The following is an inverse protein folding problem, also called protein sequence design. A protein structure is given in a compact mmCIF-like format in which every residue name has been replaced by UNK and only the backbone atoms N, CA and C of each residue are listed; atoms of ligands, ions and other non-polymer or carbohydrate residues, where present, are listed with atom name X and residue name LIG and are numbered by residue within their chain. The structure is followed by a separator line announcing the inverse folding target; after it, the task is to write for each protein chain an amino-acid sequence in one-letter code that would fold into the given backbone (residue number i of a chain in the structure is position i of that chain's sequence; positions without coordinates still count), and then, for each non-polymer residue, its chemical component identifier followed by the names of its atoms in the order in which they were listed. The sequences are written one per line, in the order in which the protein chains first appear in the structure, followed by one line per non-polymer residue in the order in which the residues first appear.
data_IF_295804569520
#
_entry.id   IF_295804569520
#
_cell.length_a   1.000
_cell.length_b   1.000
_cell.length_c   1.000
_cell.angle_alpha   90.00
_cell.angle_beta   90.00
_cell.angle_gamma   90.00
#
_symmetry.space_group_name_H-M   'P 1'
#
loop_
_entity.id
_entity.type
_entity.pdbx_description
1 polymer ?
#
# COMPACT_ATOMS: atom_id res chain seq x y z
N UNK A 1 -33.33 14.93 -1.02
CA UNK A 1 -32.56 15.93 -1.57
C UNK A 1 -31.21 15.45 -1.45
N UNK A 2 -30.85 15.24 -2.82
CA UNK A 2 -29.01 15.61 -3.03
C UNK A 2 -28.78 16.71 -2.59
N UNK A 3 -28.16 16.76 -2.11
CA UNK A 3 -27.05 17.91 -1.71
C UNK A 3 -26.48 18.19 -3.05
N UNK A 4 -26.87 19.54 -3.72
CA UNK A 4 -26.02 20.24 -5.04
C UNK A 4 -24.20 20.09 -4.51
N UNK A 5 -23.61 19.06 -4.50
CA UNK A 5 -22.48 19.46 -4.31
C UNK A 5 -22.04 20.23 -5.50
N UNK A 6 -21.05 21.44 -4.58
CA UNK A 6 -20.85 22.76 -5.30
C UNK A 6 -18.65 21.69 -5.39
N UNK A 7 -18.57 21.37 -6.51
CA UNK A 7 -17.11 20.91 -6.77
C UNK A 7 -16.13 21.99 -6.41
N UNK A 8 -16.56 23.68 -7.12
CA UNK A 8 -15.56 24.35 -6.65
C UNK A 8 -15.25 24.61 -5.36
N UNK A 9 -16.08 24.72 -4.26
CA UNK A 9 -15.74 25.04 -2.89
C UNK A 9 -15.05 23.30 -2.05
N UNK A 10 -15.69 22.32 -2.37
CA UNK A 10 -14.91 21.17 -2.47
C UNK A 10 -13.51 21.44 -2.85
N UNK A 11 -13.37 21.61 -3.81
CA UNK A 11 -11.76 21.27 -4.68
C UNK A 11 -10.74 22.67 -4.40
N UNK A 12 -11.67 24.18 -3.56
CA UNK A 12 -10.80 24.95 -3.31
C UNK A 12 -10.05 24.62 -1.52
N UNK A 13 -11.45 23.53 -0.72
CA UNK A 13 -10.63 23.49 0.16
C UNK A 13 -9.95 21.93 0.40
N UNK A 14 -10.18 21.35 -0.71
CA UNK A 14 -9.17 20.19 -1.07
C UNK A 14 -7.61 20.57 -0.93
N UNK A 15 -7.78 21.80 -1.64
CA UNK A 15 -5.95 22.60 -2.06
C UNK A 15 -5.70 22.87 -0.29
N UNK A 16 -6.48 23.48 0.27
CA UNK A 16 -5.67 23.71 1.52
C UNK A 16 -5.65 22.56 2.33
N UNK A 17 -6.52 21.77 2.76
CA UNK A 17 -6.38 20.74 3.29
C UNK A 17 -5.30 19.57 2.66
N UNK A 18 -5.18 19.85 1.54
CA UNK A 18 -3.83 18.92 1.25
C UNK A 18 -2.66 19.52 0.96
N UNK A 19 -2.56 20.35 1.59
CA UNK A 19 -0.78 21.26 1.58
C UNK A 19 0.31 20.40 2.30
N UNK A 20 -0.29 19.86 3.22
CA UNK A 20 0.55 19.14 4.44
C UNK A 20 1.05 17.76 3.63
N UNK A 21 0.88 17.34 2.24
CA UNK A 21 1.44 16.45 1.36
C UNK A 21 2.43 16.55 0.83
N UNK A 22 2.48 18.12 -0.04
CA UNK A 22 3.60 18.21 -0.35
C UNK A 22 4.85 19.07 0.20
N UNK A 23 4.47 19.12 1.80
CA UNK A 23 5.51 19.26 2.55
C UNK A 23 6.16 18.18 3.34
N UNK A 24 4.78 16.78 3.13
CA UNK A 24 5.60 15.65 3.93
C UNK A 24 6.26 15.05 2.83
N UNK A 25 5.85 14.89 1.75
CA UNK A 25 6.72 14.52 0.53
C UNK A 25 8.14 15.56 0.54
N UNK A 26 8.34 16.56 0.39
CA UNK A 26 9.51 17.04 0.35
C UNK A 26 10.09 16.77 1.73
N UNK A 27 9.94 16.74 3.12
CA UNK A 27 10.49 15.71 3.98
C UNK A 27 11.14 14.71 3.58
N UNK A 28 10.21 13.72 3.63
CA UNK A 28 10.86 12.17 2.83
C UNK A 28 11.89 12.38 1.98
N UNK A 29 11.71 13.40 1.11
CA UNK A 29 13.14 13.38 -0.31
C UNK A 29 14.02 13.96 -0.01
N UNK A 30 14.23 14.79 1.61
CA UNK A 30 15.72 15.06 1.72
C UNK A 30 16.19 13.48 2.32
N UNK A 31 15.75 12.43 2.65
CA UNK A 31 16.31 11.82 2.60
C UNK A 31 16.40 10.56 1.89
N UNK A 32 15.29 10.67 0.82
CA UNK A 32 14.65 9.09 0.30
C UNK A 32 15.19 9.55 -1.08
N UNK A 33 16.53 9.29 -1.52
CA UNK A 33 16.90 9.82 -2.64
C UNK A 33 16.11 8.85 -4.36
N UNK A 34 15.30 9.44 -5.24
CA UNK A 34 15.23 8.69 -6.48
C UNK A 34 14.05 7.62 -6.50
N UNK A 35 13.23 7.80 -5.45
CA UNK A 35 12.13 6.06 -5.32
C UNK A 35 10.85 7.39 -4.92
N UNK A 36 10.66 8.04 -5.97
CA UNK A 36 9.39 8.94 -5.81
C UNK A 36 8.30 8.17 -5.99
N UNK A 37 7.97 7.13 -6.43
CA UNK A 37 6.81 6.18 -6.44
C UNK A 37 6.59 5.32 -5.54
N UNK A 38 7.92 5.19 -4.49
CA UNK A 38 7.72 4.43 -3.60
C UNK A 38 7.33 5.29 -2.28
N UNK A 39 7.58 6.81 -2.38
CA UNK A 39 6.93 7.88 -1.86
C UNK A 39 5.49 7.84 -1.90
N UNK A 40 4.97 8.08 -3.22
CA UNK A 40 3.60 8.00 -3.87
C UNK A 40 2.91 6.92 -3.48
N UNK A 41 3.22 5.81 -3.30
CA UNK A 41 2.71 4.37 -3.02
C UNK A 41 2.23 4.57 -1.32
N UNK A 42 3.72 5.00 -0.39
CA UNK A 42 2.82 5.05 0.96
C UNK A 42 2.33 6.21 1.23
N UNK A 43 2.20 7.04 0.82
CA UNK A 43 0.96 8.56 0.83
C UNK A 43 -0.34 7.98 0.06
N UNK A 44 -0.50 7.47 -0.83
CA UNK A 44 -1.84 6.95 -1.58
C UNK A 44 -2.12 5.55 -0.34
N UNK A 45 -1.44 4.99 -0.30
CA UNK A 45 -1.98 3.71 1.15
C UNK A 45 -2.22 4.13 2.27
N UNK A 46 -1.12 5.30 3.09
CA UNK A 46 -1.84 6.11 4.14
C UNK A 46 -2.85 6.73 4.43
N UNK A 47 -3.09 7.59 3.03
CA UNK A 47 -4.61 8.47 2.89
C UNK A 47 -5.72 7.77 2.32
N UNK A 48 -5.79 6.27 1.89
CA UNK A 48 -6.91 5.40 1.68
C UNK A 48 -7.00 4.30 2.42
N UNK A 49 -5.97 4.62 3.24
CA UNK A 49 -6.64 3.46 4.70
C UNK A 49 -6.42 1.88 3.96
N UNK A 50 -5.14 2.09 3.24
CA UNK A 50 -4.95 0.54 2.73
C UNK A 50 -3.45 0.10 3.15
N UNK A 51 -3.15 -0.92 3.11
CA UNK A 51 -2.10 -2.06 3.12
C UNK A 51 -1.32 -2.04 2.09
N UNK A 52 0.22 -2.01 1.86
CA UNK A 52 0.99 -1.98 0.70
C UNK A 52 1.63 -3.06 0.94
N UNK A 53 2.19 -4.18 -0.48
CA UNK A 53 3.08 -4.87 -0.23
C UNK A 53 3.70 -4.10 -1.41
N UNK A 54 5.02 -4.17 -0.83
CA UNK A 54 6.91 -4.00 -1.73
C UNK A 54 7.30 -5.28 -2.30
N UNK A 55 7.72 -5.23 -3.48
CA UNK A 55 8.12 -6.13 -4.31
C UNK A 55 9.91 -5.62 -4.63
N UNK A 56 10.83 -6.31 -4.24
CA UNK A 56 12.42 -5.70 -4.48
C UNK A 56 13.32 -6.02 -3.88
N UNK A 57 14.08 -5.94 -4.21
CA UNK A 57 15.48 -6.63 -4.13
C UNK A 57 15.92 -5.70 -2.57
N UNK A 58 16.94 -6.56 -1.64
CA UNK A 58 17.38 -5.99 -0.42
C UNK A 58 18.30 -4.37 -1.11
N UNK A 59 18.16 -3.69 0.20
CA UNK A 59 19.05 -2.42 -0.45
C UNK A 59 18.59 -1.01 -0.80
N UNK A 60 17.15 -1.38 -1.00
CA UNK A 60 16.29 -0.32 -1.90
C UNK A 60 15.58 0.96 -0.86
N UNK A 61 16.33 0.94 0.43
CA UNK A 61 15.58 1.76 1.22
C UNK A 61 13.73 2.00 1.71
N UNK A 62 13.70 0.34 1.44
CA UNK A 62 11.79 0.05 1.89
C UNK A 62 12.24 0.70 3.66
N UNK A 63 13.03 0.38 4.50
CA UNK A 63 13.07 0.33 5.87
C UNK A 63 13.33 1.64 5.89
N UNK A 64 13.68 2.53 5.04
CA UNK A 64 14.31 3.87 5.55
C UNK A 64 12.63 4.71 4.91
N UNK A 65 12.51 4.16 4.51
CA UNK A 65 11.29 4.87 3.42
C UNK A 65 10.06 5.10 4.61
N UNK A 66 9.29 4.20 5.27
CA UNK A 66 8.38 4.10 6.13
C UNK A 66 9.04 4.77 7.80
N UNK A 67 10.34 4.40 8.01
CA UNK A 67 10.33 5.34 9.17
C UNK A 67 10.59 6.37 9.18
N UNK A 68 10.95 7.07 7.86
CA UNK A 68 11.15 8.62 7.84
C UNK A 68 9.78 8.95 7.62
N UNK A 69 8.58 8.02 7.10
CA UNK A 69 7.13 8.39 6.84
C UNK A 69 6.95 8.62 8.57
N UNK A 70 6.90 7.73 9.55
CA UNK A 70 6.58 7.55 10.62
C UNK A 70 7.21 8.97 11.90
N UNK A 71 8.30 9.23 11.65
CA UNK A 71 8.96 10.77 11.53
C UNK A 71 8.24 11.97 11.46
N UNK A 72 8.17 11.99 10.01
CA UNK A 72 7.16 13.03 9.71
C UNK A 72 6.08 13.05 10.24
N UNK A 73 5.29 11.76 10.24
CA UNK A 73 4.09 12.06 11.28
C UNK A 73 4.08 12.05 12.66
N UNK A 74 4.96 11.38 13.73
CA UNK A 74 5.34 11.70 14.65
C UNK A 74 4.42 10.32 15.08
N UNK A 75 4.64 9.33 14.52
CA UNK A 75 3.77 8.36 14.35
C UNK A 75 4.45 6.93 15.35
N UNK A 76 4.08 5.94 16.08
CA UNK A 76 4.34 5.18 16.30
C UNK A 76 5.18 3.79 14.99
N UNK A 77 6.34 3.38 15.43
CA UNK A 77 7.00 2.29 14.57
C UNK A 77 7.34 0.72 14.99
N UNK A 78 6.66 -0.07 14.04
CA UNK A 78 7.37 -1.40 14.53
C UNK A 78 7.54 -2.36 13.22
N UNK A 79 9.06 -2.71 13.41
CA UNK A 79 9.26 -3.72 12.43
C UNK A 79 9.36 -4.88 13.20
N UNK A 80 8.77 -6.30 12.17
CA UNK A 80 8.69 -7.41 12.48
C UNK A 80 9.37 -7.81 11.40
N UNK A 81 10.57 -9.00 11.35
CA UNK A 81 11.76 -9.35 10.94
C UNK A 81 11.11 -10.53 10.71
N UNK A 82 10.23 -11.37 9.88
CA UNK A 82 10.18 -12.63 9.14
C UNK A 82 10.73 -13.78 9.22
N UNK A 83 10.67 -14.91 10.17
CA UNK A 83 11.67 -16.14 9.86
C UNK A 83 10.51 -17.12 9.98
N UNK A 84 11.68 -18.17 9.34
CA UNK A 84 10.67 -19.77 9.61
C UNK A 84 10.50 -19.64 10.46
N UNK A 85 10.74 -19.52 11.60
CA UNK A 85 10.92 -20.03 13.41
C UNK A 85 9.58 -18.98 14.02
N UNK A 86 9.27 -17.80 13.15
CA UNK A 86 8.27 -16.76 13.91
C UNK A 86 7.03 -17.77 13.93
N UNK A 87 6.39 -17.25 15.48
CA UNK A 87 5.19 -17.51 15.70
C UNK A 87 3.73 -16.54 16.19
N UNK A 88 2.66 -16.80 15.83
CA UNK A 88 1.61 -15.91 15.66
C UNK A 88 1.36 -15.08 16.71
N UNK A 89 2.19 -15.21 18.10
CA UNK A 89 1.81 -14.70 19.16
C UNK A 89 3.22 -13.55 18.94
N UNK A 90 4.29 -14.19 18.31
CA UNK A 90 5.28 -13.38 18.44
C UNK A 90 4.78 -11.35 17.83
N UNK A 91 3.67 -11.74 17.11
CA UNK A 91 3.46 -10.30 16.06
C UNK A 91 2.25 -9.88 17.48
N UNK A 92 1.51 -10.50 17.64
CA UNK A 92 -0.13 -10.06 17.82
C UNK A 92 0.20 -9.83 19.70
N UNK A 93 1.15 -10.31 20.77
CA UNK A 93 1.26 -10.77 21.92
C UNK A 93 0.28 -12.02 22.22
N UNK A 94 0.36 -12.33 23.59
CA UNK A 94 0.44 -12.87 24.49
C UNK A 94 0.21 -12.69 26.05
N UNK A 95 -0.72 -14.17 27.07
CA UNK A 95 -1.33 -13.83 27.78
C UNK A 95 0.70 -14.18 28.87
N UNK A 96 0.83 -13.14 29.69
CA UNK A 96 2.79 -13.94 30.88
C UNK A 96 1.48 -13.84 32.01
N UNK A 97 1.96 -14.97 32.90
CA UNK A 97 1.75 -15.12 33.59
C UNK A 97 2.67 -14.74 35.08
N UNK A 98 2.10 -13.44 35.81
CA UNK A 98 3.20 -12.89 36.49
C UNK A 98 3.42 -13.47 37.76
N UNK A 99 3.93 -13.67 38.48
CA UNK A 99 4.31 -14.31 39.72
C UNK A 99 4.39 -13.55 40.85
N UNK A 100 4.56 -12.71 40.72
CA UNK A 100 4.24 -11.44 41.68
C UNK A 100 2.88 -10.83 41.76
N UNK A 101 1.76 -10.97 40.76
CA UNK A 101 0.78 -10.36 40.93
C UNK A 101 -0.10 -11.81 40.94
N UNK A 102 0.37 -12.61 40.93
CA UNK A 102 -0.34 -14.04 40.74
C UNK A 102 -1.85 -13.88 39.50
N UNK A 103 -1.75 -13.40 38.65
CA UNK A 103 -2.35 -12.75 37.25
C UNK A 103 -1.92 -13.13 35.58
N UNK A 104 -2.83 -13.62 35.23
CA UNK A 104 -2.11 -13.68 33.77
C UNK A 104 -2.05 -11.89 33.26
N UNK A 105 -0.67 -11.74 32.48
CA UNK A 105 -0.56 -10.15 32.26
C UNK A 105 -1.11 -9.96 30.47
N UNK A 106 -1.25 -9.56 29.73
CA UNK A 106 -1.84 -9.04 28.73
C UNK A 106 -0.28 -8.55 28.44
N UNK A 107 1.10 -9.05 27.44
CA UNK A 107 1.85 -8.36 26.74
C UNK A 107 1.40 -8.48 25.06
N UNK A 108 1.36 -7.10 24.90
CA UNK A 108 0.98 -6.59 23.61
C UNK A 108 2.05 -7.02 22.29
N UNK A 109 1.81 -7.60 21.61
CA UNK A 109 3.16 -7.83 20.51
C UNK A 109 3.04 -6.71 19.44
N UNK A 110 4.49 -6.69 18.54
CA UNK A 110 5.07 -5.30 17.64
C UNK A 110 3.69 -4.73 16.84
N UNK A 111 2.76 -5.54 16.41
CA UNK A 111 1.44 -5.62 15.84
C UNK A 111 1.12 -3.79 16.40
N UNK A 112 0.90 -4.00 17.54
CA UNK A 112 0.77 -2.59 18.69
C UNK A 112 1.07 -1.46 18.13
N UNK A 113 1.22 -1.05 16.70
CA UNK A 113 2.18 0.45 15.97
C UNK A 113 0.93 0.93 14.80
N UNK A 114 1.44 2.77 14.84
CA UNK A 114 1.02 3.39 13.83
C UNK A 114 1.17 2.44 12.43
N UNK A 115 2.79 2.05 12.51
CA UNK A 115 3.26 1.59 10.97
C UNK A 115 4.02 0.44 11.49
N UNK A 116 3.65 -0.54 10.54
CA UNK A 116 4.17 -1.68 10.94
C UNK A 116 4.88 -1.76 9.33
N UNK A 117 6.48 -2.41 9.47
CA UNK A 117 6.89 -2.78 8.01
C UNK A 117 7.02 -4.30 8.62
N UNK A 118 6.73 -4.66 7.83
CA UNK A 118 6.67 -6.82 8.10
C UNK A 118 7.66 -7.02 6.84
N UNK A 119 8.58 -6.93 7.52
CA UNK A 119 10.18 -7.25 6.33
C UNK A 119 10.16 -8.79 6.16
N UNK A 120 10.10 -9.19 4.53
CA UNK A 120 10.38 -10.22 4.34
C UNK A 120 8.91 -11.49 4.57
N UNK A 121 7.76 -11.23 4.84
CA UNK A 121 6.43 -11.90 5.22
C UNK A 121 6.86 -13.12 4.55
N UNK A 122 7.14 -13.44 3.08
CA UNK A 122 7.11 -14.80 2.60
C UNK A 122 8.35 -15.52 3.44
N UNK A 123 9.03 -15.59 3.81
CA UNK A 123 9.67 -16.41 4.96
C UNK A 123 9.61 -16.80 6.40
N UNK A 124 7.84 -16.51 6.52
CA UNK A 124 7.52 -17.24 7.54
C UNK A 124 6.38 -18.08 7.06
N UNK A 125 6.29 -19.00 7.65
CA UNK A 125 4.70 -20.08 7.77
C UNK A 125 3.32 -19.67 7.54
N UNK A 126 2.45 -20.17 6.92
CA UNK A 126 1.16 -20.00 6.37
C UNK A 126 0.72 -19.30 8.05
N UNK A 127 0.71 -19.76 9.15
CA UNK A 127 -0.39 -19.09 10.29
C UNK A 127 0.67 -17.77 10.50
N UNK A 128 1.94 -17.49 10.55
CA UNK A 128 2.38 -16.33 10.67
C UNK A 128 1.62 -15.12 10.14
N UNK A 129 1.77 -15.39 8.30
CA UNK A 129 1.34 -14.64 7.28
C UNK A 129 -0.23 -14.44 8.13
N UNK A 130 -1.39 -15.34 8.10
CA UNK A 130 -2.44 -15.36 8.24
C UNK A 130 -3.20 -14.23 9.66
N UNK A 131 -2.47 -14.59 10.91
CA UNK A 131 -2.46 -13.78 11.74
C UNK A 131 -2.01 -12.19 11.48
N UNK A 132 -1.01 -11.49 10.62
CA UNK A 132 -0.76 -10.39 10.15
C UNK A 132 -1.66 -10.02 8.98
N UNK A 133 -2.47 -10.78 8.30
CA UNK A 133 -2.98 -10.73 7.31
C UNK A 133 -4.71 -10.31 7.97
N UNK A 134 -4.93 -11.00 9.40
CA UNK A 134 -6.16 -10.72 9.49
C UNK A 134 -6.00 -9.70 10.58
N UNK A 135 -5.17 -9.23 11.69
CA UNK A 135 -4.88 -8.00 12.48
C UNK A 135 -5.19 -6.92 10.99
N UNK A 136 -4.21 -7.07 9.86
CA UNK A 136 -4.74 -6.26 8.81
C UNK A 136 -6.24 -5.81 8.67
N UNK A 137 -6.94 -6.51 7.80
CA UNK A 137 -8.31 -6.75 7.73
C UNK A 137 -9.04 -6.46 9.07
N UNK A 138 -9.18 -6.66 10.21
CA UNK A 138 -9.96 -6.66 11.36
C UNK A 138 -9.43 -5.34 12.17
N UNK A 139 -8.62 -4.68 11.80
CA UNK A 139 -8.23 -3.61 12.70
C UNK A 139 -7.92 -3.79 14.30
N UNK A 140 -8.24 -5.06 14.56
CA UNK A 140 -8.01 -5.63 16.06
C UNK A 140 -7.35 -6.94 16.09
N UNK A 141 -6.78 -7.35 17.41
CA UNK A 141 -6.58 -8.54 17.97
C UNK A 141 -6.82 -9.04 19.36
N UNK A 142 -6.95 -10.43 18.91
CA UNK A 142 -7.96 -11.16 20.54
C UNK A 142 -6.63 -11.72 20.85
N UNK A 143 -6.47 -11.43 22.11
CA UNK A 143 -5.06 -12.07 23.44
C UNK A 143 -6.02 -12.43 24.27
N UNK A 144 -5.80 -14.14 24.61
CA UNK A 144 -7.30 -14.67 25.36
C UNK A 144 -8.05 -14.43 25.16
N UNK A 145 -8.84 -13.79 26.15
CA UNK A 145 -10.57 -13.45 26.19
C UNK A 145 -10.64 -11.66 25.58
N UNK A 146 -9.93 -11.28 25.59
CA UNK A 146 -9.84 -10.19 25.09
C UNK A 146 -9.66 -9.10 24.08
N UNK A 147 -10.42 -8.35 23.40
CA UNK A 147 -9.95 -8.35 21.76
C UNK A 147 -9.89 -6.30 22.00
N UNK A 148 -8.63 -6.23 21.57
CA UNK A 148 -8.12 -4.91 21.50
C UNK A 148 -7.77 -3.94 20.00
N UNK A 149 -8.23 -2.81 19.92
CA UNK A 149 -8.39 -2.29 18.77
C UNK A 149 -6.64 -2.09 18.62
N UNK A 150 -6.47 -2.09 17.24
CA UNK A 150 -5.17 -1.64 16.61
C UNK A 150 -5.13 0.05 16.76
N UNK A 151 -3.86 0.54 17.03
CA UNK A 151 -4.29 2.00 17.01
C UNK A 151 -4.21 2.72 15.48
N UNK A 152 -4.73 3.87 15.27
CA UNK A 152 -5.09 4.76 14.09
C UNK A 152 -4.28 5.75 13.88
N UNK A 153 -3.51 6.08 12.64
CA UNK A 153 -3.55 5.27 11.65
C UNK A 153 -3.19 4.20 11.44
N UNK A 154 -3.42 3.25 11.31
CA UNK A 154 -3.00 1.12 10.67
C UNK A 154 -2.21 1.20 9.92
N UNK A 155 -0.92 1.23 9.27
CA UNK A 155 -0.15 0.89 8.15
C UNK A 155 0.41 0.24 7.92
N UNK A 156 0.23 -1.09 7.38
CA UNK A 156 1.30 -2.30 7.07
C UNK A 156 1.81 -1.77 5.65
N UNK A 157 3.04 -2.13 5.75
CA UNK A 157 3.88 -2.66 4.64
C UNK A 157 4.74 -3.78 4.77
N UNK A 158 4.40 -4.30 4.49
CA UNK A 158 4.70 -5.76 3.82
C UNK A 158 6.12 -6.25 2.64
N UNK A 159 6.96 -6.58 3.03
CA UNK A 159 8.39 -6.69 1.69
C UNK A 159 8.32 -8.24 1.53
N UNK A 160 8.31 -8.08 -0.01
CA UNK A 160 8.85 -9.78 -0.39
C UNK A 160 10.62 -9.33 -1.29
N UNK A 161 11.12 -10.77 -1.34
CA UNK A 161 11.76 -10.51 -1.95
C UNK A 161 11.73 -11.79 -3.02
N UNK A 162 11.54 -11.13 -4.68
CA UNK A 162 11.24 -11.84 -5.57
C UNK A 162 12.05 -13.03 -6.43
N UNK A 163 13.59 -12.98 -5.34
CA UNK A 163 14.68 -13.56 -6.11
C UNK A 163 15.05 -14.89 -5.09
N UNK A 164 14.24 -14.62 -3.89
CA UNK A 164 14.31 -15.59 -2.95
C UNK A 164 13.37 -17.08 -3.49
N UNK A 165 13.76 -18.11 -3.27
CA UNK A 165 13.13 -18.98 -3.45
C UNK A 165 13.16 -20.43 -3.23
N UNK A 166 14.23 -20.87 -2.20
CA UNK A 166 14.68 -21.50 -1.39
C UNK A 166 14.43 -20.72 0.61
N UNK A 167 13.39 -22.22 0.64
CA UNK A 167 13.19 -21.42 2.47
C UNK A 167 11.87 -20.13 2.30
N UNK A 168 10.88 -20.19 1.21
CA UNK A 168 10.03 -19.57 1.16
C UNK A 168 8.64 -20.05 1.07
N UNK A 169 7.59 -18.64 1.50
CA UNK A 169 6.42 -19.82 1.81
C UNK A 169 5.70 -18.65 0.73
N UNK A 170 5.16 -18.56 -0.20
CA UNK A 170 4.72 -17.63 -1.27
C UNK A 170 3.40 -17.73 -0.37
N UNK A 171 2.68 -16.22 -0.77
CA UNK A 171 1.34 -15.86 0.15
C UNK A 171 0.47 -16.26 -0.83
N UNK A 172 -0.66 -16.90 -0.82
CA UNK A 172 -1.42 -17.52 -1.73
C UNK A 172 -2.65 -16.41 -2.08
N UNK A 173 -3.08 -16.92 -3.32
CA UNK A 173 -3.85 -15.10 -4.01
C UNK A 173 -5.07 -14.44 -3.19
N UNK A 174 -5.36 -15.00 -2.98
CA UNK A 174 -6.67 -14.38 -1.51
C UNK A 174 -5.89 -13.55 -0.88
N UNK A 175 -4.65 -14.05 -0.38
CA UNK A 175 -4.03 -13.21 0.72
C UNK A 175 -3.35 -12.23 0.16
N UNK A 176 -2.79 -12.23 -0.77
CA UNK A 176 -2.22 -11.05 -1.88
C UNK A 176 -3.64 -9.88 -1.81
N UNK A 177 -4.53 -10.34 -2.05
CA UNK A 177 -5.77 -9.35 -2.58
C UNK A 177 -6.19 -8.54 -1.45
N UNK A 178 -5.86 -8.68 0.16
CA UNK A 178 -5.61 -7.85 0.95
C UNK A 178 -5.17 -6.44 1.17
N UNK A 179 -3.78 -6.99 0.68
CA UNK A 179 -2.94 -5.27 0.11
C UNK A 179 -3.90 -4.84 -0.79
N UNK A 180 -4.13 -3.12 -0.83
CA UNK A 180 -5.16 -2.54 -1.13
C UNK A 180 -3.64 -2.41 -2.79
N UNK A 181 -2.60 -1.66 -2.75
CA UNK A 181 -1.70 -1.57 -3.21
C UNK A 181 -0.18 -2.67 -3.78
N UNK A 182 -0.15 -3.26 -4.92
CA UNK A 182 1.38 -3.86 -4.59
C UNK A 182 2.54 -3.02 -5.34
N UNK A 183 3.83 -2.46 -4.94
CA UNK A 183 4.16 -1.71 -5.66
C UNK A 183 6.02 -2.43 -6.19
N UNK A 184 6.23 -2.66 -6.95
CA UNK A 184 7.87 -2.84 -7.56
C UNK A 184 8.77 -1.90 -7.13
N UNK A 185 9.86 -1.99 -6.51
CA UNK A 185 10.84 -1.37 -6.45
C UNK A 185 12.20 -1.70 -7.07
N UNK A 186 12.49 -1.00 -8.01
CA UNK A 186 13.85 -0.82 -8.88
C UNK A 186 14.87 0.07 -8.46
N UNK A 187 16.11 -0.40 -8.77
CA UNK A 187 16.76 0.41 -8.40
C UNK A 187 17.13 1.96 -9.38
N UNK A 188 17.55 2.33 -8.41
CA UNK A 188 18.11 4.26 -8.72
C UNK A 188 18.64 3.93 -9.65
N UNK A 189 18.85 5.26 -10.65
CA UNK A 189 19.15 5.72 -11.46
C UNK A 189 20.78 6.39 -10.78
N UNK A 190 21.64 6.03 -12.15
CA UNK A 190 22.90 6.27 -12.00
C UNK A 190 23.68 7.75 -11.30
N UNK A 191 22.28 8.59 -11.68
CA UNK A 191 22.73 9.57 -10.90
C UNK A 191 22.11 10.11 -9.17
N UNK A 192 21.30 8.90 -9.38
CA UNK A 192 20.32 9.09 -7.74
C UNK A 192 21.20 8.04 -7.04
N UNK A 193 21.75 7.08 -7.68
CA UNK A 193 23.06 6.23 -6.60
C UNK A 193 24.12 7.02 -6.29
N UNK A 194 24.44 7.58 -6.90
CA UNK A 194 25.64 8.86 -6.84
C UNK A 194 25.49 9.77 -5.56
N UNK A 195 24.23 10.21 -5.65
CA UNK A 195 24.10 11.35 -4.61
C UNK A 195 23.37 10.49 -3.45
N UNK A 196 22.84 9.50 -3.07
CA UNK A 196 23.13 8.18 -2.23
C UNK A 196 24.16 7.97 -1.53
N UNK A 197 25.42 7.78 -2.48
CA UNK A 197 26.41 7.53 -2.14
C UNK A 197 27.19 8.62 -1.30
N UNK A 198 26.81 10.15 -1.91
CA UNK A 198 27.46 11.06 -1.65
C UNK A 198 27.00 11.53 -0.39
N UNK A 199 25.94 11.16 -0.23
CA UNK A 199 25.10 11.69 1.53
C UNK A 199 25.41 10.68 2.29
N UNK A 200 25.90 9.78 2.28
CA UNK A 200 26.12 8.69 2.86
C UNK A 200 27.76 8.75 3.35
N UNK A 201 28.70 8.78 2.79
CA UNK A 201 29.93 9.46 3.02
C UNK A 201 30.32 10.80 3.14
N UNK A 202 29.32 11.98 3.16
CA UNK A 202 29.79 12.78 4.05
C UNK A 202 30.23 13.36 5.33
N UNK A 203 29.75 11.85 6.27
CA UNK A 203 29.98 12.46 7.76
C UNK A 203 29.35 13.12 8.77
N UNK A 204 28.21 13.59 8.30
CA UNK A 204 27.21 14.02 8.93
C UNK A 204 25.93 13.04 9.08
N UNK A 205 25.63 12.13 8.89
CA UNK A 205 24.61 11.22 8.74
C UNK A 205 23.85 11.48 7.89
N UNK A 206 22.17 11.06 8.23
CA UNK A 206 21.36 11.52 7.38
C UNK A 206 20.68 12.47 7.48
N UNK A 207 20.27 13.25 6.77
CA UNK A 207 19.45 14.70 7.04
C UNK A 207 18.52 14.47 8.30
N UNK A 208 18.06 15.40 9.17
CA UNK A 208 17.42 15.33 10.31
C UNK A 208 15.79 15.57 9.60
N UNK A 209 14.67 14.69 9.76
CA UNK A 209 13.30 14.94 9.63
C UNK A 209 12.62 15.39 10.73
N UNK A 210 11.80 16.98 9.77
CA UNK A 210 10.87 17.16 10.69
C UNK A 210 9.37 16.61 10.78
N UNK A 211 8.87 17.01 11.89
CA UNK A 211 7.23 16.52 12.28
C UNK A 211 6.73 17.62 11.51
N UNK A 212 5.94 17.27 10.69
CA UNK A 212 5.23 17.92 9.40
C UNK A 212 3.49 17.21 9.63
N UNK A 213 2.78 16.50 10.07
CA UNK A 213 1.64 16.33 10.32
C UNK A 213 1.58 15.22 11.99
N UNK A 214 0.49 15.20 12.34
CA UNK A 214 0.23 14.05 13.17
C UNK A 214 -1.07 13.07 13.10
N UNK A 215 -0.49 11.93 13.83
CA UNK A 215 -1.38 10.72 13.80
C UNK A 215 -3.05 11.15 13.57
N UNK A 216 -3.29 11.92 14.51
CA UNK A 216 -4.79 12.71 14.19
C UNK A 216 -5.38 13.16 13.14
N UNK A 217 -4.48 13.87 12.62
CA UNK A 217 -4.92 14.50 11.36
C UNK A 217 -4.56 13.71 10.09
N UNK A 218 -3.63 12.59 10.04
CA UNK A 218 -4.20 12.13 9.17
C UNK A 218 -5.32 11.25 9.34
N UNK A 219 -5.46 10.88 9.90
CA UNK A 219 -7.35 10.15 10.21
C UNK A 219 -8.55 11.32 9.99
N UNK A 220 -8.31 12.81 10.00
CA UNK A 220 -8.53 13.59 9.58
C UNK A 220 -8.76 14.02 8.12
N UNK A 221 -7.31 13.86 7.31
CA UNK A 221 -7.43 13.97 6.14
C UNK A 221 -8.05 12.82 4.92
N UNK A 222 -8.03 11.33 5.65
CA UNK A 222 -8.51 10.34 5.69
C UNK A 222 -10.13 10.35 5.22
N UNK A 223 -10.58 11.55 6.07
CA UNK A 223 -12.51 11.76 5.87
C UNK A 223 -12.54 12.67 4.71
N UNK A 224 -11.32 13.78 4.64
CA UNK A 224 -11.47 14.50 3.53
C UNK A 224 -11.36 13.97 2.12
N UNK A 225 -10.62 13.14 2.00
CA UNK A 225 -9.99 12.24 0.39
C UNK A 225 -11.13 11.11 0.54
N UNK A 226 -12.36 10.97 1.59
CA UNK A 226 -13.25 10.26 0.64
C UNK A 226 -14.14 11.20 0.49
N UNK A 227 -14.42 12.41 0.23
CA UNK A 227 -15.12 13.49 -0.13
C UNK A 227 -14.66 13.52 -1.20
N UNK A 228 -13.55 13.44 -2.10
CA UNK A 228 -13.17 13.54 -3.37
C UNK A 228 -13.79 13.28 -4.40
N UNK A 229 -14.67 14.08 -4.84
CA UNK A 229 -15.97 14.09 -5.94
C UNK A 229 -15.53 13.21 -7.17
N UNK A 230 -16.18 11.92 -7.25
CA UNK A 230 -15.88 10.95 -8.45
C UNK A 230 -17.08 10.84 -9.37
N UNK A 231 -17.17 11.31 -10.20
CA UNK A 231 -18.40 11.56 -11.43
C UNK A 231 -18.59 10.06 -11.85
N UNK A 232 -20.16 9.48 -12.09
CA UNK A 232 -20.38 8.20 -12.89
C UNK A 232 -19.40 7.81 -14.11
N UNK A 233 -19.11 8.75 -14.85
CA UNK A 233 -18.46 7.72 -16.00
C UNK A 233 -17.12 7.41 -15.56
N UNK A 234 -16.43 8.34 -14.18
CA UNK A 234 -15.29 7.54 -13.77
C UNK A 234 -15.88 6.19 -13.14
N UNK A 235 -16.81 6.44 -12.20
CA UNK A 235 -16.74 4.93 -11.44
C UNK A 235 -17.06 3.50 -13.08
N UNK A 236 -18.08 4.07 -14.03
CA UNK A 236 -18.41 3.26 -15.01
C UNK A 236 -16.64 2.97 -15.87
N UNK A 237 -15.38 4.10 -15.65
CA UNK A 237 -14.34 3.83 -16.45
C UNK A 237 -13.74 2.67 -15.38
N UNK A 238 -13.35 3.03 -14.20
CA UNK A 238 -13.00 2.02 -13.07
C UNK A 238 -13.93 0.56 -13.77
N UNK A 239 -14.81 0.33 -13.66
CA UNK A 239 -15.83 -0.62 -13.67
C UNK A 239 -15.39 -1.76 -15.05
N UNK A 240 -15.08 -0.53 -15.92
CA UNK A 240 -14.60 -1.31 -17.75
C UNK A 240 -13.09 -1.65 -17.64
N UNK A 241 -12.72 -1.31 -16.89
CA UNK A 241 -10.77 -1.29 -16.16
C UNK A 241 -10.96 -2.91 -15.95
N UNK A 242 -12.27 -2.87 -15.18
CA UNK A 242 -11.86 -4.32 -13.92
C UNK A 242 -12.88 -5.27 -15.03
N UNK A 243 -14.09 -5.03 -15.42
CA UNK A 243 -14.65 -6.31 -16.49
C UNK A 243 -13.52 -6.34 -17.83
N UNK A 244 -12.86 -5.66 -18.19
CA UNK A 244 -11.37 -6.14 -18.57
C UNK A 244 -10.80 -6.95 -18.74
N UNK A 245 -10.63 -7.21 -17.44
CA UNK A 245 -9.31 -8.30 -16.87
C UNK A 245 -10.56 -9.70 -16.58
N UNK A 246 -11.91 -9.72 -17.03
CA UNK A 246 -12.20 -10.78 -16.44
C UNK A 246 -12.75 -11.45 -18.38
N UNK A 247 -13.18 -10.33 -18.88
CA UNK A 247 -14.16 -10.92 -20.04
C UNK A 247 -13.20 -9.60 -20.88
N UNK A 248 -12.32 -9.93 -21.72
CA UNK A 248 -11.25 -8.66 -22.48
C UNK A 248 -11.59 -8.88 -23.95
N UNK A 249 -12.48 -10.36 -24.30
CA UNK A 249 -13.09 -9.76 -25.52
C UNK A 249 -14.42 -8.89 -25.82
N UNK A 250 -14.99 -8.87 -24.36
CA UNK A 250 -15.93 -7.42 -24.70
C UNK A 250 -15.20 -5.98 -25.10
N UNK A 251 -14.02 -5.71 -24.54
CA UNK A 251 -13.24 -4.49 -25.04
C UNK A 251 -12.22 -4.99 -26.16
N UNK A 252 -12.82 -5.63 -26.77
CA UNK A 252 -11.49 -5.41 -28.22
C UNK A 252 -10.44 -6.65 -27.62
N UNK A 253 -10.17 -6.99 -26.85
CA UNK A 253 -8.86 -7.31 -26.47
C UNK A 253 -8.85 -9.11 -26.28
N UNK A 254 -9.53 -9.82 -27.02
CA UNK A 254 -9.28 -11.38 -27.61
C UNK A 254 -8.14 -12.20 -27.31
N UNK A 255 -7.31 -11.19 -27.92
CA UNK A 255 -6.26 -11.82 -27.36
C UNK A 255 -5.60 -11.83 -25.84
N UNK A 256 -5.67 -10.97 -25.42
CA UNK A 256 -5.55 -11.41 -24.21
C UNK A 256 -6.34 -12.60 -23.19
N UNK A 257 -7.84 -13.20 -23.69
CA UNK A 257 -8.34 -13.83 -23.68
C UNK A 257 -7.46 -15.40 -22.99
N UNK A 258 -6.33 -16.17 -23.43
CA UNK A 258 -6.10 -17.19 -23.63
C UNK A 258 -4.22 -16.68 -22.25
N UNK A 259 -4.06 -15.57 -22.08
CA UNK A 259 -3.38 -15.18 -21.53
C UNK A 259 -3.70 -15.26 -19.62
N UNK A 260 -4.83 -14.57 -19.44
CA UNK A 260 -5.65 -14.32 -17.98
C UNK A 260 -6.02 -15.31 -17.76
N UNK A 261 -5.90 -16.18 -16.57
CA UNK A 261 -6.67 -17.10 -15.35
C UNK A 261 -7.78 -16.59 -15.12
N UNK A 262 -7.37 -15.55 -13.84
CA UNK A 262 -8.42 -15.02 -13.51
C UNK A 262 -8.29 -13.45 -13.77
N UNK A 263 -9.48 -12.60 -13.36
CA UNK A 263 -9.12 -11.25 -13.18
C UNK A 263 -9.13 -10.39 -11.89
N UNK A 264 -9.54 -9.09 -11.75
CA UNK A 264 -9.50 -8.45 -10.75
C UNK A 264 -11.03 -8.49 -10.02
N UNK A 265 -10.98 -8.87 -8.22
CA UNK A 265 -12.49 -8.89 -7.83
C UNK A 265 -13.16 -8.21 -7.62
N UNK A 266 -13.88 -7.79 -6.87
CA UNK A 266 -14.91 -6.82 -6.50
C UNK A 266 -13.84 -5.52 -5.32
N UNK A 267 -13.24 -6.01 -4.77
CA UNK A 267 -11.63 -5.44 -3.90
C UNK A 267 -11.02 -4.50 -4.80
N UNK A 268 -10.85 -5.25 -5.96
CA UNK A 268 -10.01 -4.47 -7.00
C UNK A 268 -10.77 -3.01 -7.51
N UNK A 269 -11.69 -2.93 -7.72
CA UNK A 269 -13.07 -1.78 -7.81
C UNK A 269 -13.08 -0.91 -6.68
N UNK A 270 -12.69 -1.43 -5.38
CA UNK A 270 -13.25 -0.54 -4.32
C UNK A 270 -11.49 -0.25 -4.50
N UNK A 271 -10.50 -0.91 -4.38
CA UNK A 271 -9.45 -0.33 -4.27
C UNK A 271 -8.70 0.67 -5.28
N UNK A 272 -9.13 0.33 -6.34
CA UNK A 272 -9.08 1.68 -7.56
C UNK A 272 -9.61 2.59 -7.24
N UNK A 273 -10.87 2.90 -7.15
CA UNK A 273 -11.37 4.32 -6.75
C UNK A 273 -11.29 4.37 -5.37
N UNK A 274 -10.75 4.04 -4.02
CA UNK A 274 -9.94 4.62 -2.95
C UNK A 274 -8.58 5.47 -3.54
N UNK A 275 -7.75 4.56 -4.08
CA UNK A 275 -6.36 4.86 -4.60
C UNK A 275 -6.65 6.15 -5.50
N UNK A 276 -7.63 6.21 -6.17
CA UNK A 276 -7.59 7.41 -7.30
C UNK A 276 -7.99 8.46 -6.62
N UNK A 277 -9.04 8.65 -5.54
CA UNK A 277 -9.73 9.41 -4.56
C UNK A 277 -8.02 10.57 -4.33
N UNK A 278 -7.60 8.96 -3.26
CA UNK A 278 -6.05 9.77 -2.62
C UNK A 278 -5.51 9.89 -3.64
N UNK A 279 -4.78 9.57 -5.18
CA UNK A 279 -4.05 9.95 -5.46
C UNK A 279 -4.34 11.69 -6.32
N UNK A 280 -6.19 11.73 -6.60
CA UNK A 280 -6.23 12.88 -6.87
C UNK A 280 -6.05 14.50 -5.69
N UNK A 281 -6.52 13.68 -4.11
CA UNK A 281 -6.43 14.60 -3.19
C UNK A 281 -4.39 15.13 -3.03
N UNK A 282 -3.52 14.48 -3.31
CA UNK A 282 -2.10 14.72 -3.42
C UNK A 282 -2.15 15.61 -4.20
N UNK A 283 -2.57 15.25 -5.54
CA UNK A 283 -2.38 16.11 -6.52
C UNK A 283 -3.37 17.88 -6.26
N UNK A 284 -3.74 17.95 -5.31
CA UNK A 284 -4.53 18.86 -4.61
C UNK A 284 -5.99 19.36 -5.40
N UNK A 285 -6.85 18.20 -5.69
CA UNK A 285 -7.51 18.15 -6.59
C UNK A 285 -8.81 17.50 -5.80
N UNK A 286 -10.04 18.13 -5.92
CA UNK A 286 -11.53 17.53 -5.22
C UNK A 286 -12.10 17.11 -6.07
N UNK A 287 -12.24 16.32 -7.23
CA UNK A 287 -12.58 15.47 -8.11
C UNK A 287 -11.13 14.69 -8.91
N UNK A 288 -11.69 13.59 -8.96
CA UNK A 288 -11.05 12.25 -9.43
C UNK A 288 -11.25 12.73 -11.34
N UNK A 289 -10.12 12.89 -11.96
CA UNK A 289 -9.89 12.65 -13.38
C UNK A 289 -9.05 10.98 -14.26
N UNK A 290 -9.40 10.25 -14.97
CA UNK A 290 -9.15 9.41 -15.58
C UNK A 290 -7.62 9.47 -15.61
N UNK A 291 -6.71 9.92 -16.08
CA UNK A 291 -5.17 10.32 -15.01
C UNK A 291 -4.89 9.30 -13.64
N UNK A 292 -5.89 9.91 -13.05
CA UNK A 292 -5.73 9.17 -11.62
C UNK A 292 -6.12 7.97 -11.56
N UNK A 293 -7.04 7.49 -12.10
CA UNK A 293 -7.54 6.14 -12.19
C UNK A 293 -6.43 5.25 -13.18
N UNK A 294 -5.51 6.32 -14.35
CA UNK A 294 -4.45 5.35 -14.96
C UNK A 294 -3.40 5.28 -14.21
N UNK A 295 -2.85 6.19 -13.40
CA UNK A 295 -1.41 6.55 -12.42
C UNK A 295 -1.70 5.67 -11.24
N UNK A 296 -2.72 4.94 -10.91
CA UNK A 296 -2.42 3.81 -9.85
C UNK A 296 -2.84 2.41 -10.25
N UNK A 297 -3.43 2.34 -11.34
CA UNK A 297 -3.86 1.28 -11.91
C UNK A 297 -3.07 0.03 -12.11
N UNK A 298 -2.00 0.17 -12.43
CA UNK A 298 -1.06 -1.02 -12.14
C UNK A 298 -0.65 -1.51 -10.65
N UNK A 299 -0.03 -0.61 -9.89
CA UNK A 299 -0.49 -0.78 -8.49
C UNK A 299 -1.28 -1.54 -7.52
N UNK A 300 -2.63 -1.37 -8.47
CA UNK A 300 -3.79 -1.89 -7.65
C UNK A 300 -4.34 -3.24 -8.09
N UNK A 301 -3.47 -3.36 -9.79
CA UNK A 301 -4.02 -4.33 -10.24
C UNK A 301 -3.15 -5.85 -10.53
N UNK A 302 -1.74 -5.25 -10.37
CA UNK A 302 -0.70 -6.34 -10.55
C UNK A 302 -0.89 -7.78 -9.69
N UNK A 303 -1.22 -7.78 -9.06
CA UNK A 303 -1.43 -8.82 -7.85
C UNK A 303 -2.62 -9.42 -8.37
N UNK A 304 -3.63 -8.81 -8.84
CA UNK A 304 -5.23 -9.28 -9.14
C UNK A 304 -5.47 -9.50 -10.04
N UNK A 305 -4.65 -10.21 -11.06
CA UNK A 305 -4.80 -10.84 -12.27
C UNK A 305 -3.33 -12.03 -11.93
N UNK A 306 -4.44 -13.15 -12.21
CA UNK A 306 -3.93 -14.66 -12.55
C UNK A 306 -3.21 -14.88 -14.23
N UNK A 307 -2.03 -14.98 -14.22
CA UNK A 307 -1.63 -15.74 -15.26
C UNK A 307 -1.76 -17.45 -15.78
N UNK A 308 -2.17 -17.42 -17.37
CA UNK A 308 -2.12 -18.58 -17.59
C UNK A 308 -0.65 -19.36 -17.89
N UNK A 309 -0.40 -20.63 -17.91
CA UNK A 309 1.11 -20.82 -18.39
C UNK A 309 1.21 -20.65 -20.30
N UNK A 310 0.05 -20.09 -20.80
CA UNK A 310 0.79 -19.65 -22.26
C UNK A 310 1.17 -18.53 -21.95
N UNK A 311 0.59 -17.59 -21.21
CA UNK A 311 1.17 -16.65 -20.97
C UNK A 311 2.35 -16.49 -20.36
N UNK A 312 3.12 -17.18 -19.57
CA UNK A 312 4.08 -17.41 -18.67
C UNK A 312 5.18 -17.75 -19.71
N UNK A 313 5.13 -18.90 -20.76
CA UNK A 313 5.84 -19.33 -21.54
C UNK A 313 5.95 -17.88 -22.56
N UNK A 314 5.02 -17.11 -23.25
CA UNK A 314 5.32 -16.26 -24.14
C UNK A 314 6.31 -14.90 -23.45
N UNK A 315 6.67 -15.91 -21.73
CA UNK A 315 7.00 -13.94 -20.87
C UNK A 315 6.44 -12.87 -20.89
N UNK A 316 5.21 -13.00 -20.92
CA UNK A 316 3.63 -11.74 -21.04
C UNK A 316 4.01 -11.79 -19.43
N UNK A 317 3.82 -10.70 -19.43
CA UNK A 317 3.38 -10.13 -17.23
C UNK A 317 2.34 -9.01 -17.28
N UNK A 318 2.21 -9.17 -16.07
CA UNK A 318 0.63 -8.61 -15.80
C UNK A 318 0.33 -6.99 -15.80
N UNK A 319 1.50 -6.57 -16.08
CA UNK A 319 1.88 -4.67 -16.33
C UNK A 319 1.53 -4.82 -17.28
N UNK A 320 2.20 -5.81 -18.66
CA UNK A 320 1.59 -5.66 -19.71
C UNK A 320 0.23 -5.84 -20.28
N UNK A 321 -0.27 -6.41 -19.67
CA UNK A 321 -1.83 -6.55 -19.58
C UNK A 321 -2.24 -5.19 -19.35
N UNK A 322 -2.08 -4.93 -18.19
CA UNK A 322 -2.73 -3.72 -17.23
C UNK A 322 -2.50 -2.99 -18.13
N UNK A 323 -1.25 -2.49 -19.16
CA UNK A 323 -0.61 -1.49 -19.96
C UNK A 323 -2.08 -1.72 -21.53
N UNK A 324 -2.67 -2.63 -21.76
CA UNK A 324 -2.99 -3.65 -22.76
C UNK A 324 -4.45 -2.88 -22.84
N UNK A 325 -5.12 -3.35 -21.64
CA UNK A 325 -6.35 -3.06 -20.92
C UNK A 325 -6.22 -1.36 -20.87
N UNK A 326 -5.04 -0.87 -20.20
CA UNK A 326 -5.24 0.80 -20.11
C UNK A 326 -5.86 1.45 -21.89
N UNK A 327 -5.04 1.37 -22.43
CA UNK A 327 -4.71 1.73 -23.87
C UNK A 327 -5.96 1.42 -24.44
N UNK A 328 -7.09 0.39 -24.61
CA UNK A 328 -8.01 -0.09 -25.25
C UNK A 328 -9.74 0.36 -24.71
N UNK A 329 -9.54 0.01 -23.13
CA UNK A 329 -10.82 0.94 -22.67
C UNK A 329 -10.69 1.95 -23.02
N UNK A 330 -12.08 2.36 -23.29
CA UNK A 330 -12.74 3.87 -23.77
C UNK A 330 -12.45 4.56 -22.81
N UNK A 331 -11.59 6.12 -22.66
CA UNK A 331 -11.56 7.02 -21.62
C UNK A 331 -12.96 8.23 -21.80
N UNK A 332 -13.23 8.48 -20.53
CA UNK A 332 -14.46 9.07 -20.93
C UNK A 332 -13.92 10.19 -21.00
#
# INVERSE_FOLDING_TARGET
MSEVINIKELNERIERESVFVDTLRSEMGKVIIGQNHLIDTLLIGLLSNGHILLEGVPGLAKTLAITTLAKAVDADFSRIQFTPDLLPADLIGTLIYSQKKEEFLVRKGPVFANFVLADGINRSPAKVQSALLEAMQERQVTIGDETYPLPEPFLVLATQNPLEQEGTYPLPEAQVDRFMLKAKISYPQKQEERDIMRMNLAGEGLPKVNKVTSPEDIVKARRVVEEVYMDEKIEKYIIDIIFATREPAEYNLEKLQPLIAYGGSPRASISLAKAARAYAFIRRRGYVIPEDVRAVCHDVLCHRIGLTYEAEAENITTEQIITDILNNVIVP
#
